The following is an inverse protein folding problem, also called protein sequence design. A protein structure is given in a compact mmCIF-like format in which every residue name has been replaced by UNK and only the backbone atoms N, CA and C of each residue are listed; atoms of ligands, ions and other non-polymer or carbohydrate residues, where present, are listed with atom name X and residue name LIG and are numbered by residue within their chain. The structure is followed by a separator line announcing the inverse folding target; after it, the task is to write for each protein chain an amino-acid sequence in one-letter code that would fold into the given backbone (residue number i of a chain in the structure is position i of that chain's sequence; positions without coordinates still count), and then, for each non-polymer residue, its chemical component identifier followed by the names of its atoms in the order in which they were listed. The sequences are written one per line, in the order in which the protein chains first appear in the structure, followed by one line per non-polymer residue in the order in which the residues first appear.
data_IF_305100940058
#
_entry.id   IF_305100940058
#
_cell.length_a   1.000
_cell.length_b   1.000
_cell.length_c   1.000
_cell.angle_alpha   90.00
_cell.angle_beta   90.00
_cell.angle_gamma   90.00
#
_symmetry.space_group_name_H-M   'P 1'
#
loop_
_entity.id
_entity.type
_entity.pdbx_description
1 polymer ?
#
# COMPACT_ATOMS: atom_id res chain seq x y z
N UNK A 1 -35.87 -11.73 17.84
CA UNK A 1 -35.38 -10.20 18.03
C UNK A 1 -34.90 -9.40 16.79
N UNK A 2 -35.04 -8.47 16.07
CA UNK A 2 -34.22 -7.67 14.69
C UNK A 2 -32.81 -7.72 15.17
N UNK A 3 -32.19 -8.37 13.92
CA UNK A 3 -30.80 -7.80 13.06
C UNK A 3 -30.65 -6.79 13.26
N UNK A 4 -29.78 -6.14 14.62
CA UNK A 4 -28.58 -5.21 14.00
C UNK A 4 -28.13 -5.03 13.07
N UNK A 5 -28.68 -4.35 11.65
CA UNK A 5 -28.26 -3.91 10.80
C UNK A 5 -27.61 -2.56 11.00
N UNK A 6 -26.63 -2.70 11.29
CA UNK A 6 -25.76 -1.32 11.26
C UNK A 6 -25.43 -1.80 9.61
N UNK A 7 -26.02 -0.22 9.59
CA UNK A 7 -25.11 0.17 8.17
C UNK A 7 -23.42 0.45 8.55
N UNK A 8 -22.92 -0.74 6.90
CA UNK A 8 -22.08 -1.14 7.11
C UNK A 8 -21.02 0.64 6.40
N UNK A 9 -20.88 1.23 7.45
CA UNK A 9 -20.16 2.76 6.32
C UNK A 9 -18.74 2.44 6.09
N UNK A 10 -19.04 2.36 4.61
CA UNK A 10 -17.31 2.20 4.01
C UNK A 10 -17.15 3.18 3.44
N UNK A 11 -15.94 3.58 4.08
CA UNK A 11 -14.86 4.96 3.58
C UNK A 11 -14.37 4.61 2.21
N UNK A 12 -14.49 5.26 1.05
CA UNK A 12 -14.33 4.26 -0.37
C UNK A 12 -13.43 5.58 -0.77
N UNK A 13 -11.89 5.27 -1.03
CA UNK A 13 -11.18 6.16 -1.40
C UNK A 13 -10.60 5.26 -2.61
N UNK A 14 -10.67 6.44 -4.44
CA UNK A 14 -9.81 5.97 -5.40
C UNK A 14 -8.96 6.83 -5.51
N UNK A 15 -7.90 5.75 -5.95
CA UNK A 15 -6.17 6.61 -6.08
C UNK A 15 -6.14 5.89 -8.07
N UNK A 16 -6.41 7.06 -8.83
CA UNK A 16 -5.93 6.79 -10.13
C UNK A 16 -4.55 6.13 -10.57
N UNK A 17 -4.45 5.02 -10.05
CA UNK A 17 -2.55 4.39 -10.96
C UNK A 17 -2.70 4.42 -12.28
N UNK A 18 -2.30 5.09 -13.04
CA UNK A 18 -1.77 4.73 -14.72
C UNK A 18 -0.26 4.50 -14.09
N UNK A 19 0.20 3.73 -16.08
CA UNK A 19 1.28 3.19 -15.55
C UNK A 19 2.31 4.22 -16.28
N UNK A 20 1.94 5.38 -16.84
CA UNK A 20 2.74 6.24 -17.65
C UNK A 20 2.58 7.95 -16.57
N UNK A 21 2.48 7.65 -15.12
CA UNK A 21 2.28 9.17 -14.46
C UNK A 21 3.87 9.69 -13.74
N UNK A 22 4.34 10.30 -13.75
CA UNK A 22 5.66 10.70 -12.89
C UNK A 22 5.38 10.67 -11.72
N UNK A 23 4.69 10.26 -10.71
CA UNK A 23 3.99 11.52 -9.62
C UNK A 23 3.65 9.86 -8.68
N UNK A 24 3.88 8.77 -8.84
CA UNK A 24 4.22 7.63 -8.27
C UNK A 24 4.30 7.99 -6.59
N UNK A 25 5.45 8.38 -5.98
CA UNK A 25 5.14 8.68 -4.84
C UNK A 25 4.49 9.40 -4.34
N UNK A 26 4.19 10.37 -4.39
CA UNK A 26 3.12 11.75 -3.93
C UNK A 26 1.60 11.12 -3.29
N UNK A 27 1.48 9.81 -4.83
CA UNK A 27 0.31 8.99 -4.54
C UNK A 27 0.51 8.05 -3.69
N UNK A 28 1.51 7.56 -3.56
CA UNK A 28 1.62 6.61 -2.10
C UNK A 28 1.84 7.33 -0.94
N UNK A 29 2.69 8.50 -0.94
CA UNK A 29 2.30 9.08 0.54
C UNK A 29 0.92 9.83 0.78
N UNK A 30 0.17 10.06 0.25
CA UNK A 30 -1.35 10.16 0.14
C UNK A 30 -2.25 9.27 0.59
N UNK A 31 -1.96 8.12 -0.03
CA UNK A 31 -2.62 6.70 0.61
C UNK A 31 -1.84 6.33 1.87
N UNK A 32 -1.16 6.48 2.32
CA UNK A 32 0.01 6.11 3.40
C UNK A 32 -0.46 6.59 4.66
N UNK A 33 -1.12 8.12 4.29
CA UNK A 33 -1.74 9.26 5.28
C UNK A 33 -2.98 8.74 5.56
N UNK A 34 -3.94 8.56 4.36
CA UNK A 34 -5.19 7.77 4.44
C UNK A 34 -5.26 6.58 5.30
N UNK A 35 -4.08 5.29 5.20
CA UNK A 35 -4.33 4.18 5.71
C UNK A 35 -3.70 4.74 7.36
N UNK A 36 -2.77 5.57 7.42
CA UNK A 36 -2.39 5.44 9.35
C UNK A 36 -3.81 6.48 9.92
N UNK A 37 -4.19 7.52 9.27
CA UNK A 37 -5.40 7.98 9.75
C UNK A 37 -6.63 6.64 10.07
N UNK A 38 -7.12 6.41 9.70
CA UNK A 38 -8.10 5.28 9.41
C UNK A 38 -7.33 4.42 10.38
N UNK A 39 -6.04 3.52 10.31
CA UNK A 39 -5.53 2.82 11.52
C UNK A 39 -5.52 2.92 13.24
N UNK A 40 -5.30 4.53 13.52
CA UNK A 40 -4.76 5.00 14.53
C UNK A 40 -5.24 5.95 15.08
N UNK A 41 -6.40 7.16 14.27
CA UNK A 41 -7.46 7.87 14.55
C UNK A 41 -8.70 7.34 14.72
N UNK A 42 -9.41 7.10 13.79
CA UNK A 42 -10.47 5.88 13.68
C UNK A 42 -10.56 4.81 13.82
N UNK A 43 -9.50 4.18 14.24
CA UNK A 43 -9.71 2.08 14.56
C UNK A 43 -10.14 1.63 13.97
N UNK A 44 -10.47 1.84 12.35
CA UNK A 44 -10.94 1.03 11.36
C UNK A 44 -10.21 0.17 10.67
N UNK A 45 -10.70 -1.29 9.90
CA UNK A 45 -9.41 -2.23 9.10
C UNK A 45 -9.86 -1.51 7.97
N UNK A 46 -9.12 -1.59 7.31
CA UNK A 46 -8.90 -1.11 5.55
C UNK A 46 -8.37 -2.49 4.37
N UNK A 47 -9.56 -2.33 3.73
CA UNK A 47 -8.96 -2.88 2.69
C UNK A 47 -8.82 -2.62 1.70
N UNK A 48 -7.26 -2.66 1.01
CA UNK A 48 -6.32 -2.08 0.20
C UNK A 48 -6.72 -3.26 -1.52
N UNK A 49 -7.61 -2.58 -2.27
CA UNK A 49 -7.84 -3.60 -3.51
C UNK A 49 -7.58 -2.82 -4.92
N UNK A 50 -7.09 -4.03 -6.13
CA UNK A 50 -7.12 -3.27 -7.68
C UNK A 50 -7.86 -4.44 -8.13
N UNK A 51 -7.90 -4.78 -9.40
CA UNK A 51 -8.61 -4.97 -10.54
C UNK A 51 -8.82 -6.88 -9.85
N UNK A 52 -7.59 -7.42 -9.64
CA UNK A 52 -7.21 -8.55 -9.52
C UNK A 52 -6.23 -8.83 -8.30
N UNK A 53 -6.41 -7.82 -7.23
CA UNK A 53 -5.55 -7.70 -6.20
C UNK A 53 -4.07 -8.08 -6.40
N UNK A 54 -3.34 -8.62 -7.69
CA UNK A 54 -2.12 -8.87 -7.99
C UNK A 54 -1.01 -8.46 -7.94
N UNK A 55 -1.56 -6.95 -8.76
CA UNK A 55 0.05 -5.73 -8.96
C UNK A 55 0.29 -4.71 -8.14
N UNK A 56 -1.11 -3.90 -8.72
CA UNK A 56 -1.12 -2.20 -7.97
C UNK A 56 -1.19 -2.00 -6.33
N UNK A 57 -2.40 -3.30 -6.10
CA UNK A 57 -2.55 -2.94 -4.37
C UNK A 57 -1.18 -3.63 -4.05
N UNK A 58 -0.84 -4.88 -4.58
CA UNK A 58 0.36 -5.37 -4.05
C UNK A 58 1.61 -4.43 -3.68
N UNK A 59 1.56 -3.74 -4.65
CA UNK A 59 2.83 -2.70 -4.64
C UNK A 59 2.16 -1.50 -3.52
N UNK A 60 1.53 -1.17 -3.43
CA UNK A 60 0.70 -0.10 -2.51
C UNK A 60 1.34 -0.92 -1.29
N UNK A 61 1.26 -2.00 -0.33
CA UNK A 61 1.09 -2.65 0.40
C UNK A 61 2.32 -3.17 0.78
N UNK A 62 3.32 -3.56 0.02
CA UNK A 62 4.92 -3.64 0.29
C UNK A 62 5.24 -2.46 0.30
N UNK A 63 4.75 -1.33 -0.45
CA UNK A 63 5.52 -0.03 -0.33
C UNK A 63 5.04 0.61 1.17
N UNK A 64 4.12 0.47 2.13
CA UNK A 64 3.95 0.75 3.33
C UNK A 64 4.56 -0.01 4.19
N UNK A 65 4.68 -1.49 4.00
CA UNK A 65 5.49 -2.62 4.85
C UNK A 65 7.27 -1.45 4.98
N UNK A 66 7.48 -1.49 3.39
CA UNK A 66 9.05 -0.68 3.42
C UNK A 66 8.82 -0.06 4.52
N UNK A 67 7.92 1.50 4.49
CA UNK A 67 8.02 2.72 4.92
C UNK A 67 7.75 2.34 6.54
N UNK A 68 6.99 1.41 7.10
CA UNK A 68 6.36 0.95 8.32
C UNK A 68 7.57 0.62 9.00
N UNK A 69 7.84 -0.78 8.31
CA UNK A 69 8.88 -1.36 9.30
C UNK A 69 11.22 -1.22 8.92
N UNK A 70 10.84 -0.31 7.78
CA UNK A 70 12.40 0.36 7.78
C UNK A 70 12.81 -1.51 7.07
N UNK A 71 12.19 -1.70 5.91
CA UNK A 71 12.36 -2.53 5.31
C UNK A 71 12.94 -2.64 4.04
N UNK A 72 13.73 -3.42 3.66
CA UNK A 72 13.97 -3.00 1.95
C UNK A 72 13.14 -3.83 1.22
N UNK A 73 12.94 -3.80 0.29
CA UNK A 73 12.88 -3.90 -0.99
C UNK A 73 11.76 -5.74 -0.59
N UNK A 74 13.34 -6.03 -0.99
CA UNK A 74 12.88 -7.83 -0.95
C UNK A 74 12.53 -8.20 0.14
N UNK A 75 12.50 -7.98 1.10
CA UNK A 75 12.06 -8.54 2.74
C UNK A 75 10.70 -8.24 2.62
N UNK A 76 10.71 -7.05 2.37
CA UNK A 76 8.91 -6.43 2.47
C UNK A 76 8.03 -7.40 1.77
N UNK A 77 8.68 -7.62 0.26
CA UNK A 77 8.25 -8.31 -0.64
C UNK A 77 8.24 -9.67 -0.42
N UNK A 78 8.73 -10.32 0.04
CA UNK A 78 8.84 -11.67 0.84
C UNK A 78 7.45 -11.94 1.67
N UNK A 79 7.69 -10.85 3.29
CA UNK A 79 6.64 -10.50 3.78
C UNK A 79 5.82 -10.54 3.22
N UNK A 80 4.64 -9.69 2.61
CA UNK A 80 3.75 -10.18 1.93
C UNK A 80 3.03 -11.02 1.08
N UNK A 81 4.24 -11.22 0.25
CA UNK A 81 3.96 -12.80 -0.09
C UNK A 81 3.45 -14.01 0.23
N UNK A 82 4.67 -14.41 1.41
CA UNK A 82 3.88 -15.36 2.51
C UNK A 82 2.49 -15.31 3.05
N UNK A 83 2.05 -13.63 2.99
CA UNK A 83 0.16 -13.62 3.74
C UNK A 83 -0.17 -13.37 2.22
N UNK A 84 0.14 -13.34 0.78
CA UNK A 84 -0.49 -13.10 0.15
C UNK A 84 0.21 -13.92 -1.53
N UNK A 85 -0.08 -15.22 -1.32
CA UNK A 85 1.23 -15.95 -2.41
C UNK A 85 0.25 -15.76 -4.08
N UNK A 86 -0.35 -15.19 -3.97
CA UNK A 86 -0.93 -14.82 -5.86
C UNK A 86 0.01 -13.21 -5.98
N UNK A 87 0.62 -12.83 -5.45
CA UNK A 87 0.57 -11.49 -5.50
C UNK A 87 2.24 -11.58 -6.37
N UNK A 88 2.09 -10.43 -7.87
CA UNK A 88 3.05 -10.51 -8.67
C UNK A 88 3.20 -9.02 -9.10
N UNK A 89 3.56 -8.15 -8.55
CA UNK A 89 3.79 -6.81 -9.08
C UNK A 89 4.80 -6.86 -10.30
N UNK A 90 4.26 -6.00 -11.33
CA UNK A 90 5.51 -5.93 -12.83
C UNK A 90 6.65 -5.60 -12.53
N UNK A 91 7.23 -5.51 -13.38
CA UNK A 91 8.59 -5.31 -13.34
C UNK A 91 8.51 -3.88 -13.45
N UNK A 92 8.09 -3.11 -13.96
CA UNK A 92 7.29 -1.41 -13.63
C UNK A 92 7.75 -0.97 -12.65
N UNK A 93 6.31 -1.62 -11.68
CA UNK A 93 6.30 -1.42 -10.19
C UNK A 93 7.08 -1.91 -9.51
N UNK A 94 8.01 -3.08 -9.62
CA UNK A 94 8.82 -3.45 -9.22
C UNK A 94 10.45 -2.32 -8.92
N UNK A 95 10.24 -1.53 -10.20
CA UNK A 95 11.25 -0.33 -10.15
C UNK A 95 10.91 1.05 -9.04
N UNK A 96 9.53 0.98 -9.52
CA UNK A 96 9.18 1.99 -9.04
C UNK A 96 9.25 1.57 -7.14
N UNK A 97 9.36 0.81 -6.65
CA UNK A 97 9.38 0.17 -5.26
C UNK A 97 11.03 0.02 -5.13
N UNK A 98 11.68 -0.25 -5.88
CA UNK A 98 13.19 0.03 -5.90
C UNK A 98 13.86 1.76 -5.62
N UNK A 99 12.63 2.32 -6.87
CA UNK A 99 12.99 3.62 -6.32
C UNK A 99 12.92 4.51 -5.34
N UNK A 100 12.17 4.01 -4.63
CA UNK A 100 11.29 3.80 -3.20
C UNK A 100 12.60 3.89 -1.94
N UNK A 101 12.81 2.42 -2.08
CA UNK A 101 14.04 2.22 -1.00
C UNK A 101 14.87 3.21 -1.51
N UNK A 102 15.65 3.51 -2.12
CA UNK A 102 16.85 4.31 -2.22
C UNK A 102 16.46 5.75 -1.31
N UNK A 103 15.57 6.13 -1.62
CA UNK A 103 14.57 7.83 -1.30
C UNK A 103 14.37 7.53 0.19
N UNK A 104 14.07 6.53 0.81
CA UNK A 104 13.53 6.11 2.31
C UNK A 104 15.04 5.84 3.27
N UNK A 105 16.45 5.63 2.07
CA UNK A 105 17.85 5.53 2.47
C UNK A 105 18.46 6.69 2.75
N UNK A 106 17.95 7.77 1.43
CA UNK A 106 18.25 9.22 1.69
C UNK A 106 17.71 10.30 2.99
N UNK A 107 16.34 9.77 3.61
CA UNK A 107 15.75 10.15 4.28
C UNK A 107 16.04 9.52 5.95
N UNK A 108 17.01 8.50 6.39
CA UNK A 108 17.53 8.07 7.48
C UNK A 108 18.62 8.35 7.54
N UNK A 109 19.78 9.22 6.68
CA UNK A 109 20.66 9.41 6.47
C UNK A 109 20.74 10.87 7.23
N UNK A 110 20.03 11.34 7.81
CA UNK A 110 20.06 12.73 8.14
C UNK A 110 19.80 12.27 9.74
#
# INVERSE_FOLDING_TARGET
MLTDNKELEIHYYHQCWNHNQSNTQEKLLEAFNIIDSTRLEDQHSILVSCQQGISRSATLVIAYVMKTKQWGLMKSYNFVKEKCPWIAPNISLMNELSEFEQRLLQQTGK
#
